data_IF_244246919790
#
_entry.id   IF_244246919790
#
_cell.length_a   1.000
_cell.length_b   1.000
_cell.length_c   1.000
_cell.angle_alpha   90.00
_cell.angle_beta   90.00
_cell.angle_gamma   90.00
#
_symmetry.space_group_name_H-M   'P 1'
#
loop_
_entity.id
_entity.type
_entity.pdbx_description
1 polymer ?
#
# COMPACT_ATOMS: atom_id res chain seq x y z
N UNK A 1 -39.49 28.90 -10.54
CA UNK A 1 -40.14 27.12 -10.56
C UNK A 1 -39.08 26.43 -11.56
N UNK A 2 -38.38 25.40 -10.77
CA UNK A 2 -37.29 24.58 -11.37
C UNK A 2 -38.16 23.01 -12.25
N UNK A 3 -37.60 23.56 -13.60
CA UNK A 3 -38.62 22.10 -14.38
C UNK A 3 -37.81 20.89 -13.99
N UNK A 4 -38.98 19.96 -14.25
CA UNK A 4 -38.41 18.14 -14.10
C UNK A 4 -36.96 17.86 -14.56
N UNK A 5 -36.74 18.55 -15.71
CA UNK A 5 -35.46 17.72 -16.34
C UNK A 5 -34.09 18.84 -15.55
N UNK A 6 -34.27 19.55 -14.82
CA UNK A 6 -33.44 20.16 -14.03
C UNK A 6 -33.31 19.33 -12.94
N UNK A 7 -33.95 18.89 -12.00
CA UNK A 7 -34.12 18.07 -11.19
C UNK A 7 -33.42 16.62 -10.96
N UNK A 8 -34.03 16.53 -12.44
CA UNK A 8 -33.23 14.85 -13.42
C UNK A 8 -31.21 15.46 -13.40
N UNK A 9 -31.09 15.68 -13.91
CA UNK A 9 -30.12 16.72 -14.13
C UNK A 9 -29.02 16.81 -13.45
N UNK A 10 -29.49 17.59 -12.02
CA UNK A 10 -28.92 17.72 -10.90
C UNK A 10 -28.67 16.41 -10.13
N UNK A 11 -29.89 15.77 -9.82
CA UNK A 11 -30.08 14.51 -9.14
C UNK A 11 -28.76 13.00 -9.97
N UNK A 12 -28.99 12.88 -11.13
CA UNK A 12 -27.87 12.39 -11.47
C UNK A 12 -26.60 12.36 -11.38
N UNK A 13 -26.07 13.79 -11.09
CA UNK A 13 -24.56 13.60 -11.37
C UNK A 13 -24.19 13.67 -9.69
N UNK A 14 -25.20 14.48 -8.34
CA UNK A 14 -25.08 14.22 -7.12
C UNK A 14 -25.63 13.42 -6.61
N UNK A 15 -25.99 12.26 -6.90
CA UNK A 15 -25.98 10.67 -6.64
C UNK A 15 -25.23 9.69 -7.21
N UNK A 16 -24.39 10.02 -8.43
CA UNK A 16 -23.20 9.08 -9.03
C UNK A 16 -22.00 10.03 -8.15
N UNK A 17 -21.61 10.99 -7.85
CA UNK A 17 -20.97 11.65 -7.13
C UNK A 17 -20.40 10.78 -5.12
N UNK A 18 -22.26 11.05 -4.66
CA UNK A 18 -22.03 10.69 -3.59
C UNK A 18 -22.03 9.33 -3.47
N UNK A 19 -22.54 8.39 -4.47
CA UNK A 19 -22.19 6.72 -4.54
C UNK A 19 -21.24 6.14 -4.79
N UNK A 20 -20.36 6.71 -5.73
CA UNK A 20 -18.96 6.05 -5.82
C UNK A 20 -17.47 6.60 -5.21
N UNK A 21 -18.24 7.62 -3.92
CA UNK A 21 -17.20 8.33 -2.81
C UNK A 21 -17.84 7.00 -1.73
N UNK A 22 -18.76 7.01 -1.49
CA UNK A 22 -19.33 5.97 -0.62
C UNK A 22 -18.99 4.84 -0.85
N UNK A 23 -18.93 4.25 -2.32
CA UNK A 23 -18.28 2.95 -2.29
C UNK A 23 -16.90 2.86 -2.48
N UNK A 24 -16.41 3.91 -2.49
CA UNK A 24 -14.55 3.86 -2.18
C UNK A 24 -14.49 3.54 -0.61
N UNK A 25 -14.70 4.24 0.18
CA UNK A 25 -15.48 4.45 1.10
C UNK A 25 -15.55 2.89 2.09
N UNK A 26 -16.87 2.36 1.80
CA UNK A 26 -17.22 1.06 2.05
C UNK A 26 -16.26 -0.39 1.95
N UNK A 27 -15.26 -0.37 0.54
CA UNK A 27 -14.60 -1.32 0.37
C UNK A 27 -13.54 -1.20 0.95
N UNK A 28 -12.93 -0.25 1.15
CA UNK A 28 -11.76 0.20 2.23
C UNK A 28 -11.78 0.36 3.80
N UNK A 29 -13.36 0.13 4.64
CA UNK A 29 -13.25 -0.35 5.65
C UNK A 29 -12.95 -1.32 6.54
N UNK A 30 -12.32 -2.08 5.68
CA UNK A 30 -11.11 -3.58 6.57
C UNK A 30 -9.69 -3.20 6.30
N UNK A 31 -9.04 -2.32 5.50
CA UNK A 31 -7.57 -2.40 5.30
C UNK A 31 -6.75 -1.87 6.43
N UNK A 32 -5.71 -1.63 6.65
CA UNK A 32 -4.73 -1.12 7.38
C UNK A 32 -4.49 0.09 6.77
N UNK A 33 -4.30 1.26 7.45
CA UNK A 33 -3.85 2.42 6.79
C UNK A 33 -2.77 2.31 5.80
N UNK A 34 -2.85 2.57 4.87
CA UNK A 34 -1.50 2.97 3.93
C UNK A 34 -0.74 3.80 4.26
N UNK A 35 0.31 3.68 5.22
CA UNK A 35 0.97 4.70 5.38
C UNK A 35 2.24 5.30 4.17
N UNK A 36 3.04 6.15 4.07
CA UNK A 36 3.47 6.80 3.23
C UNK A 36 4.55 7.60 3.73
N UNK A 37 5.96 7.71 3.12
CA UNK A 37 6.95 7.84 2.95
C UNK A 37 7.47 8.51 2.15
N UNK A 38 7.64 10.08 1.94
CA UNK A 38 8.33 11.23 1.23
C UNK A 38 9.67 11.61 0.95
N UNK A 39 10.27 11.18 1.95
CA UNK A 39 11.41 11.34 2.39
C UNK A 39 12.63 10.41 1.79
N UNK A 40 13.57 10.45 1.78
CA UNK A 40 15.02 9.22 1.63
C UNK A 40 15.59 8.90 2.23
N UNK A 41 15.21 10.10 3.72
CA UNK A 41 16.27 9.99 4.87
C UNK A 41 15.75 8.56 5.74
N UNK A 42 17.19 7.72 5.95
CA UNK A 42 16.60 6.55 6.96
C UNK A 42 15.67 7.03 7.73
N UNK A 43 15.40 6.08 8.40
CA UNK A 43 14.45 6.14 9.59
C UNK A 43 14.84 4.99 10.55
N UNK A 44 14.63 4.98 11.81
CA UNK A 44 15.40 4.06 12.41
C UNK A 44 13.59 3.28 13.15
N UNK A 45 13.82 1.96 12.94
CA UNK A 45 13.18 1.63 13.33
C UNK A 45 12.55 0.55 14.33
N UNK A 46 11.59 1.32 15.32
CA UNK A 46 11.30 0.85 16.57
C UNK A 46 11.46 -0.54 17.12
N UNK A 47 11.78 -0.51 18.16
CA UNK A 47 11.82 -2.26 18.26
C UNK A 47 9.92 -2.68 18.61
N UNK A 48 9.69 -4.22 18.43
CA UNK A 48 8.12 -4.02 18.45
C UNK A 48 7.84 -3.98 20.11
N UNK A 49 6.52 -3.39 20.18
CA UNK A 49 5.71 -3.16 21.30
C UNK A 49 4.64 -4.47 21.43
N UNK A 50 4.62 -5.79 20.27
CA UNK A 50 3.76 -6.60 20.38
C UNK A 50 4.79 -7.74 19.30
N UNK A 51 4.00 -9.10 20.07
CA UNK A 51 4.62 -10.20 19.19
C UNK A 51 5.89 -10.61 19.78
N UNK A 52 6.61 -11.46 19.18
CA UNK A 52 8.16 -12.18 19.34
C UNK A 52 9.27 -10.87 19.07
N UNK A 53 10.03 -10.73 20.58
CA UNK A 53 11.19 -9.77 20.67
C UNK A 53 11.94 -9.98 19.35
N UNK A 54 12.57 -9.20 18.87
CA UNK A 54 13.83 -8.87 17.87
C UNK A 54 14.25 -7.85 17.30
N UNK A 55 15.68 -7.84 17.08
CA UNK A 55 16.57 -6.76 17.05
C UNK A 55 15.83 -6.08 15.61
N UNK A 56 15.15 -4.77 15.07
CA UNK A 56 14.88 -4.41 14.29
C UNK A 56 16.18 -4.02 12.77
N UNK A 57 15.83 -4.60 11.86
CA UNK A 57 16.70 -4.20 10.44
C UNK A 57 16.50 -2.47 10.69
N UNK A 58 18.06 -2.18 10.35
CA UNK A 58 17.99 -0.53 9.75
C UNK A 58 18.08 -0.74 8.23
N UNK A 59 17.24 -0.03 7.55
CA UNK A 59 17.42 -0.58 6.17
C UNK A 59 17.51 0.88 5.86
N UNK A 60 19.45 1.33 5.15
CA UNK A 60 19.71 2.66 4.93
C UNK A 60 19.09 3.46 3.89
N UNK A 61 18.59 5.00 3.69
CA UNK A 61 18.02 5.14 2.87
C UNK A 61 16.52 4.96 3.21
N UNK A 62 15.98 4.71 4.05
CA UNK A 62 14.56 4.05 3.78
C UNK A 62 14.03 3.88 5.54
N UNK A 63 12.82 2.97 5.21
CA UNK A 63 11.61 2.99 6.24
C UNK A 63 11.19 1.58 6.27
N UNK A 64 10.58 1.33 7.69
CA UNK A 64 9.64 -0.04 8.02
C UNK A 64 8.44 0.41 7.80
N UNK A 65 7.91 -0.43 6.48
CA UNK A 65 6.18 -0.71 6.69
C UNK A 65 5.23 -0.85 8.01
N UNK A 66 4.94 -0.02 8.39
CA UNK A 66 3.58 -0.07 9.94
C UNK A 66 3.02 -1.44 9.51
N UNK A 67 2.71 -2.29 10.41
CA UNK A 67 1.73 -3.20 10.35
C UNK A 67 0.50 -2.47 11.60
N UNK A 68 -0.49 -3.84 11.37
CA UNK A 68 -1.53 -3.59 12.44
C UNK A 68 -1.44 -5.25 12.94
N UNK A 69 -1.80 -5.44 14.55
CA UNK A 69 -2.18 -7.21 14.92
C UNK A 69 -3.63 -6.98 14.28
N UNK A 70 -4.04 -8.34 13.85
CA UNK A 70 -5.10 -8.55 13.91
C UNK A 70 -5.73 -9.97 14.22
N UNK A 71 -6.11 -10.25 14.70
CA UNK A 71 -6.40 -11.80 15.57
C UNK A 71 -5.20 -12.64 15.51
N UNK A 72 -3.73 -12.43 15.76
CA UNK A 72 -2.64 -13.20 15.62
C UNK A 72 -2.12 -12.97 14.24
N UNK A 73 -2.56 -12.34 13.53
CA UNK A 73 -2.12 -12.11 11.82
C UNK A 73 -0.90 -10.38 12.09
N UNK A 74 0.03 -10.13 11.47
CA UNK A 74 0.74 -8.93 10.94
C UNK A 74 -0.31 -8.41 9.45
N UNK A 75 -0.66 -7.49 9.71
CA UNK A 75 -1.68 -7.08 8.47
C UNK A 75 -0.71 -5.91 8.01
N UNK A 76 -0.45 -5.56 6.70
CA UNK A 76 0.14 -4.96 6.40
C UNK A 76 -0.70 -4.42 4.37
N UNK A 77 0.05 -2.91 4.89
CA UNK A 77 -0.86 -2.84 3.16
C UNK A 77 0.25 -2.05 2.29
N UNK A 78 0.89 -2.28 1.53
CA UNK A 78 1.56 -2.32 0.30
C UNK A 78 0.53 -1.59 -1.00
N UNK A 79 1.31 -0.43 -1.21
CA UNK A 79 0.48 0.37 -2.83
C UNK A 79 1.99 0.55 -3.62
N UNK A 80 1.54 -0.03 -4.78
CA UNK A 80 2.30 0.73 -6.09
C UNK A 80 1.91 1.81 -6.36
N UNK A 81 2.88 2.35 -6.61
CA UNK A 81 1.83 3.90 -7.15
C UNK A 81 3.15 4.72 -8.06
N UNK A 82 2.86 5.56 -9.13
CA UNK A 82 4.02 6.47 -9.78
C UNK A 82 4.51 7.07 -8.31
N UNK A 83 5.77 7.74 -8.72
CA UNK A 83 6.13 8.24 -7.39
C UNK A 83 7.04 9.15 -8.25
N UNK A 84 7.85 10.52 -7.64
CA UNK A 84 8.64 11.37 -8.07
C UNK A 84 10.37 11.46 -7.49
N UNK A 85 11.53 11.41 -7.99
CA UNK A 85 12.26 10.96 -7.01
C UNK A 85 13.52 11.72 -7.32
N UNK A 86 14.15 12.84 -6.49
CA UNK A 86 15.35 13.52 -6.77
C UNK A 86 16.45 12.86 -6.30
N UNK A 87 17.66 12.23 -7.56
CA UNK A 87 18.36 11.08 -7.47
C UNK A 87 19.75 11.79 -7.31
N UNK A 88 19.93 12.98 -7.44
CA UNK A 88 21.09 13.26 -7.59
C UNK A 88 20.53 15.01 -7.62
N UNK A 89 21.21 16.11 -7.60
CA UNK A 89 21.25 17.94 -7.55
C UNK A 89 20.20 17.94 -9.15
N UNK A 90 18.94 18.64 -8.91
CA UNK A 90 17.95 18.56 -9.87
C UNK A 90 18.11 17.34 -11.24
N UNK A 91 18.17 16.29 -11.04
CA UNK A 91 18.25 14.79 -11.41
C UNK A 91 16.52 13.95 -10.63
N UNK A 92 15.65 14.55 -11.54
CA UNK A 92 14.36 14.80 -10.77
C UNK A 92 13.72 13.32 -12.11
N UNK A 93 13.84 11.89 -11.16
CA UNK A 93 12.70 10.65 -11.86
C UNK A 93 11.77 10.30 -11.99
N UNK A 94 10.98 9.98 -12.71
CA UNK A 94 9.66 9.30 -12.42
C UNK A 94 9.50 7.95 -12.24
N UNK A 95 8.87 7.10 -11.49
CA UNK A 95 9.58 5.94 -11.29
C UNK A 95 8.13 5.16 -11.11
N UNK A 96 7.98 4.09 -11.10
CA UNK A 96 7.07 3.26 -9.97
C UNK A 96 7.51 3.11 -9.02
N UNK A 97 7.06 2.52 -7.91
CA UNK A 97 7.42 2.89 -6.13
C UNK A 97 6.36 2.02 -5.45
N UNK A 98 6.15 1.63 -4.03
CA UNK A 98 5.82 1.63 -2.94
C UNK A 98 5.63 2.86 -1.97
N UNK A 99 4.55 3.18 -1.67
CA UNK A 99 3.79 3.74 -0.82
C UNK A 99 4.85 5.17 -0.14
N UNK A 100 5.08 6.07 -1.44
CA UNK A 100 5.32 7.10 -1.59
C UNK A 100 7.01 6.85 -2.12
N UNK A 101 7.40 5.98 -2.03
CA UNK A 101 8.92 5.96 -2.53
C UNK A 101 9.28 4.88 -3.82
N UNK A 102 10.84 5.22 -4.14
CA UNK A 102 11.50 3.82 -4.56
C UNK A 102 13.28 4.24 -4.41
N UNK A 103 13.99 3.18 -3.33
CA UNK A 103 12.77 2.04 -3.07
C UNK A 103 11.87 2.00 -1.78
N UNK A 104 10.95 0.81 -2.23
CA UNK A 104 9.64 0.48 -1.30
C UNK A 104 10.14 0.71 -0.20
N UNK A 105 9.28 0.62 1.10
CA UNK A 105 9.62 0.18 2.08
C UNK A 105 9.79 -1.21 2.78
N UNK A 106 11.09 -1.12 3.73
CA UNK A 106 10.82 -2.48 4.61
C UNK A 106 9.82 -3.46 4.81
N UNK A 107 9.40 -4.66 4.65
CA UNK A 107 8.67 -5.37 5.22
C UNK A 107 9.25 -6.52 6.21
N UNK A 108 8.89 -6.36 7.80
CA UNK A 108 9.99 -6.82 8.74
C UNK A 108 8.65 -7.90 9.35
N UNK A 109 9.28 -9.32 9.33
CA UNK A 109 8.76 -10.09 9.93
C UNK A 109 9.76 -11.49 10.51
N UNK A 110 9.42 -12.24 11.54
CA UNK A 110 10.24 -13.31 11.76
C UNK A 110 9.70 -14.50 11.74
N UNK A 111 10.55 -15.79 12.28
CA UNK A 111 9.83 -17.19 11.80
C UNK A 111 8.40 -16.91 12.79
N UNK A 112 7.75 -17.58 12.24
CA UNK A 112 6.71 -17.82 13.52
C UNK A 112 5.62 -17.14 13.13
N UNK A 113 5.29 -15.98 12.41
CA UNK A 113 4.38 -14.79 12.26
C UNK A 113 3.46 -15.28 11.34
N UNK A 114 2.36 -15.00 11.19
CA UNK A 114 1.31 -15.02 10.50
C UNK A 114 1.34 -13.46 10.36
N UNK A 115 1.42 -13.66 8.78
CA UNK A 115 1.80 -12.55 7.76
C UNK A 115 0.31 -12.31 6.47
N UNK A 116 0.00 -11.18 6.47
CA UNK A 116 -1.30 -10.58 5.37
C UNK A 116 -1.09 -9.34 4.90
N UNK A 117 -0.44 -9.31 3.29
CA UNK A 117 -0.32 -8.38 2.92
C UNK A 117 -1.49 -7.62 1.95
N UNK A 118 -2.26 -6.87 1.68
CA UNK A 118 -2.82 -5.97 1.00
C UNK A 118 -2.32 -5.22 0.08
N UNK A 119 -2.18 -5.87 -0.83
CA UNK A 119 -1.33 -4.97 -1.99
C UNK A 119 -2.58 -4.32 -3.20
N UNK A 120 -2.41 -2.84 -2.98
CA UNK A 120 -3.12 -1.96 -3.81
C UNK A 120 -2.92 -1.62 -4.81
N UNK A 121 -2.94 -1.72 -6.35
CA UNK A 121 -2.30 -1.45 -7.24
C UNK A 121 -3.09 0.18 -7.53
N UNK A 122 -2.34 1.10 -8.08
CA UNK A 122 -2.69 2.38 -8.63
C UNK A 122 -2.08 3.13 -9.46
N UNK A 123 -1.06 2.04 -10.05
CA UNK A 123 -0.53 2.00 -11.31
C UNK A 123 -1.35 2.26 -12.63
N UNK A 124 -1.02 2.87 -13.78
CA UNK A 124 -1.76 2.46 -14.94
C UNK A 124 -1.40 1.06 -15.73
N UNK A 125 -0.76 0.37 -15.31
CA UNK A 125 -1.02 -1.16 -15.80
C UNK A 125 -0.96 -2.05 -14.57
N UNK A 126 -1.58 -3.13 -15.27
CA UNK A 126 -1.68 -4.31 -14.28
C UNK A 126 -0.10 -4.72 -14.02
N UNK A 127 -0.06 -5.16 -12.62
CA UNK A 127 1.10 -5.67 -11.81
C UNK A 127 0.71 -6.87 -11.01
N UNK A 128 2.02 -7.36 -10.67
CA UNK A 128 1.88 -8.33 -9.82
C UNK A 128 2.88 -8.33 -8.62
N UNK A 129 2.87 -9.15 -7.74
CA UNK A 129 4.40 -8.82 -6.38
C UNK A 129 5.00 -9.66 -6.22
N UNK A 130 6.28 -10.15 -6.41
CA UNK A 130 6.75 -11.56 -6.53
C UNK A 130 7.77 -11.54 -4.87
N UNK A 131 7.21 -12.97 -3.86
CA UNK A 131 8.06 -12.45 -2.86
C UNK A 131 9.31 -13.34 -3.11
N UNK A 132 10.04 -13.05 -3.47
CA UNK A 132 11.42 -13.63 -4.15
C UNK A 132 12.36 -14.15 -2.75
N UNK A 133 12.36 -15.44 -2.67
CA UNK A 133 12.75 -16.57 -1.97
C UNK A 133 12.52 -16.51 -0.99
N UNK A 134 10.96 -16.47 -0.35
CA UNK A 134 9.49 -16.81 0.48
C UNK A 134 9.62 -18.52 -0.23
N UNK A 135 9.25 -19.41 1.03
CA UNK A 135 8.29 -20.58 0.41
C UNK A 135 7.09 -20.10 0.98
N UNK A 136 6.16 -20.37 -0.23
CA UNK A 136 4.59 -20.19 -0.51
C UNK A 136 4.06 -20.88 -1.12
N UNK A 137 2.76 -21.07 -1.09
CA UNK A 137 1.82 -21.77 -2.07
C UNK A 137 1.60 -20.79 -3.37
N UNK A 138 1.82 -21.41 -4.88
CA UNK A 138 2.05 -20.91 -6.22
C UNK A 138 0.99 -19.55 -5.91
N UNK A 139 -0.22 -20.15 -5.33
CA UNK A 139 -1.21 -19.07 -5.34
C UNK A 139 -1.41 -17.88 -4.61
N UNK A 140 -0.06 -18.14 -4.15
CA UNK A 140 0.61 -16.24 -3.01
C UNK A 140 1.47 -15.90 -3.61
N UNK A 141 2.33 -16.57 -4.61
CA UNK A 141 3.63 -15.93 -5.02
C UNK A 141 3.85 -15.12 -6.12
N UNK A 142 2.85 -14.55 -6.68
CA UNK A 142 2.59 -13.24 -7.55
C UNK A 142 3.13 -13.70 -8.51
N UNK A 143 3.22 -14.87 -9.06
CA UNK A 143 3.68 -15.39 -10.47
C UNK A 143 2.56 -14.55 -12.17
N UNK A 144 3.08 -13.69 -12.34
CA UNK A 144 2.51 -12.91 -13.89
C UNK A 144 1.79 -13.89 -14.38
N UNK A 145 0.57 -14.20 -14.97
CA UNK A 145 -0.23 -15.46 -15.80
C UNK A 145 -1.14 -16.35 -15.26
N UNK A 146 -0.02 -16.85 -14.05
CA UNK A 146 -0.62 -18.01 -13.23
C UNK A 146 -1.19 -17.86 -12.12
N UNK A 147 -2.66 -17.37 -12.36
CA UNK A 147 -3.78 -17.37 -11.57
C UNK A 147 -5.25 -17.36 -11.59
#
# INVERSE_FOLDING_TARGET
>A
MMNRRQLLGVGAAGAALVSSQAWGKTTNMGLPEAAQMDTAATAITPRPSTGPDYTPVVTLNGWTLPYRMNNGVKEFHLVAEPVERELADGMIAHLWGYNGQSTGPTIEAVEGDRVRIYVTNKLPEHTTVHWHGMILPSGMDGVGGLS
#
